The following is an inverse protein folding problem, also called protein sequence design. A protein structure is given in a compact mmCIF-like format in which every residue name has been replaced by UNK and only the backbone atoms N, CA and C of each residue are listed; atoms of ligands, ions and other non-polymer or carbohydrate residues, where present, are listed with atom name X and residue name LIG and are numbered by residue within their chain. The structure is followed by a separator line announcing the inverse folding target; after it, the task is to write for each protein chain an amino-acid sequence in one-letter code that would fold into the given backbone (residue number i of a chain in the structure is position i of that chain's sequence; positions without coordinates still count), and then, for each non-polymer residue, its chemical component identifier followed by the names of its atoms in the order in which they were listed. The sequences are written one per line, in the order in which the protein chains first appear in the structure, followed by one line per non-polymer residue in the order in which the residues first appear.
data_IF_283680405410
#
_entry.id   IF_283680405410
#
_cell.length_a   1.000
_cell.length_b   1.000
_cell.length_c   1.000
_cell.angle_alpha   90.00
_cell.angle_beta   90.00
_cell.angle_gamma   90.00
#
_symmetry.space_group_name_H-M   'P 1'
#
loop_
_entity.id
_entity.type
_entity.pdbx_description
1 polymer ?
#
# COMPACT_ATOMS: atom_id res chain seq x y z
N UNK A 1 13.03 -18.54 42.89
CA UNK A 1 12.69 -19.10 41.94
C UNK A 1 11.31 -18.76 41.31
N UNK A 2 10.49 -17.92 40.65
CA UNK A 2 9.84 -17.29 40.56
C UNK A 2 8.97 -17.93 39.19
N UNK A 3 7.74 -18.23 39.46
CA UNK A 3 6.97 -18.57 37.92
C UNK A 3 7.07 -18.24 36.78
N UNK A 4 7.03 -18.81 36.05
CA UNK A 4 6.66 -18.71 34.55
C UNK A 4 5.34 -18.46 34.25
N UNK A 5 5.20 -17.01 33.90
CA UNK A 5 4.32 -16.55 33.52
C UNK A 5 3.70 -17.17 31.89
N UNK A 6 2.13 -18.11 32.17
CA UNK A 6 1.35 -18.40 31.06
C UNK A 6 1.57 -17.72 29.61
N UNK A 7 1.16 -17.79 28.44
CA UNK A 7 0.95 -17.24 27.44
C UNK A 7 0.03 -16.54 27.73
N UNK A 8 -0.01 -14.84 28.06
CA UNK A 8 -0.34 -13.54 27.76
C UNK A 8 -1.60 -13.68 26.79
N UNK A 9 -2.99 -13.79 27.35
CA UNK A 9 -3.79 -13.58 25.74
C UNK A 9 -3.31 -12.30 24.87
N UNK A 10 -3.92 -12.72 23.75
CA UNK A 10 -3.19 -12.05 22.46
C UNK A 10 -3.55 -10.68 22.62
N UNK A 11 -4.94 -10.24 23.62
CA UNK A 11 -5.67 -9.23 23.29
C UNK A 11 -4.63 -8.41 24.99
N UNK A 12 -3.94 -9.14 25.72
CA UNK A 12 -2.90 -8.21 26.96
C UNK A 12 -1.76 -7.91 25.90
N UNK A 13 -1.13 -8.78 25.08
CA UNK A 13 -0.09 -8.27 24.54
C UNK A 13 -0.47 -7.04 23.61
N UNK A 14 -1.43 -7.32 22.94
CA UNK A 14 -1.74 -6.39 22.11
C UNK A 14 -1.71 -4.47 22.90
N UNK A 15 -2.25 -4.68 24.48
CA UNK A 15 -2.77 -3.78 25.27
C UNK A 15 -0.99 -3.27 25.62
N UNK A 16 -0.91 -4.04 26.08
CA UNK A 16 0.80 -3.68 26.57
C UNK A 16 1.48 -2.97 25.59
N UNK A 17 1.44 -3.48 24.39
CA UNK A 17 2.52 -2.99 23.19
C UNK A 17 1.76 -1.69 22.74
N UNK A 18 0.28 -1.81 23.09
CA UNK A 18 -0.17 0.08 22.48
C UNK A 18 0.61 1.21 23.77
N UNK A 19 0.62 0.58 24.89
CA UNK A 19 0.82 0.95 26.11
C UNK A 19 2.34 1.63 26.30
N UNK A 20 3.02 0.74 25.50
CA UNK A 20 4.40 0.96 25.43
C UNK A 20 5.03 1.68 24.15
N UNK A 21 4.28 1.51 23.19
CA UNK A 21 4.34 2.66 21.69
C UNK A 21 3.76 4.29 22.64
N UNK A 22 2.42 4.25 23.08
CA UNK A 22 2.29 5.25 24.01
C UNK A 22 2.99 6.18 24.80
N UNK A 23 4.23 5.05 25.59
CA UNK A 23 5.05 5.77 26.57
C UNK A 23 6.47 6.34 25.91
N UNK A 24 6.79 5.64 24.28
CA UNK A 24 7.70 5.61 23.89
C UNK A 24 7.51 7.13 23.11
N UNK A 25 6.03 7.22 22.87
CA UNK A 25 5.91 8.61 21.94
C UNK A 25 5.81 9.88 22.55
N UNK A 26 5.31 9.58 24.54
CA UNK A 26 5.73 10.82 24.85
C UNK A 26 7.55 11.34 25.04
N UNK A 27 8.43 10.32 25.14
CA UNK A 27 9.31 10.71 25.76
C UNK A 27 10.20 10.91 24.44
N UNK A 28 10.42 12.43 23.65
CA UNK A 28 11.30 13.15 22.65
C UNK A 28 12.57 12.18 22.22
N UNK A 29 12.94 11.67 23.24
CA UNK A 29 14.47 10.27 22.66
C UNK A 29 13.82 9.25 21.67
N UNK A 30 12.85 8.30 22.55
CA UNK A 30 12.38 7.97 21.74
C UNK A 30 11.60 7.42 20.55
N UNK A 31 10.89 8.77 20.95
CA UNK A 31 9.73 9.22 19.54
C UNK A 31 10.54 8.93 18.43
N UNK A 32 11.93 9.95 18.16
CA UNK A 32 12.68 10.35 17.23
C UNK A 32 13.33 8.70 16.61
N UNK A 33 13.02 7.70 17.42
CA UNK A 33 13.43 6.50 17.13
C UNK A 33 13.04 5.62 16.09
N UNK A 34 14.04 5.08 14.88
CA UNK A 34 13.21 4.27 14.03
C UNK A 34 12.46 2.93 14.55
N UNK A 35 12.86 2.98 16.05
CA UNK A 35 12.08 1.36 16.47
C UNK A 35 10.43 1.85 17.04
N UNK A 36 10.52 2.81 16.93
CA UNK A 36 8.79 3.31 17.32
C UNK A 36 7.85 3.91 16.18
N UNK A 37 8.86 3.89 15.22
CA UNK A 37 7.81 4.23 13.75
C UNK A 37 7.62 2.39 13.37
N UNK A 38 8.66 1.49 13.36
CA UNK A 38 8.27 0.39 13.25
C UNK A 38 7.26 -0.57 13.95
N UNK A 39 7.47 -0.02 15.10
CA UNK A 39 6.21 -0.59 16.32
C UNK A 39 4.77 -0.26 15.54
N UNK A 40 4.65 1.22 15.28
CA UNK A 40 3.29 1.63 15.37
C UNK A 40 3.34 0.81 13.29
N UNK A 41 3.93 0.36 12.63
CA UNK A 41 3.80 -0.28 11.57
C UNK A 41 3.43 -1.82 11.67
N UNK A 42 3.84 -2.38 12.80
CA UNK A 42 3.29 -3.60 12.94
C UNK A 42 2.34 -3.90 13.73
N UNK A 43 1.75 -2.88 14.85
CA UNK A 43 0.29 -2.16 15.08
C UNK A 43 -0.60 -2.51 14.10
N UNK A 44 -0.25 -1.65 12.82
CA UNK A 44 -1.09 -1.14 12.09
C UNK A 44 -1.05 -2.38 10.98
N UNK A 45 -0.21 -3.32 10.59
CA UNK A 45 -0.17 -4.42 10.32
C UNK A 45 -1.20 -5.65 11.14
N UNK A 46 -1.10 -5.92 12.33
CA UNK A 46 -1.77 -6.71 13.03
C UNK A 46 -3.36 -6.22 12.93
N UNK A 47 -3.88 -4.86 13.07
CA UNK A 47 -4.66 -4.68 12.77
C UNK A 47 -5.48 -4.97 11.43
N UNK A 48 -5.01 -4.39 10.50
CA UNK A 48 -5.00 -5.24 8.90
C UNK A 48 -5.58 -6.67 8.75
N UNK A 49 -4.29 -7.25 9.45
CA UNK A 49 -4.85 -8.54 9.64
C UNK A 49 -5.88 -9.16 10.57
N UNK A 50 -6.16 -8.78 11.82
CA UNK A 50 -7.21 -8.56 12.23
C UNK A 50 -8.57 -8.45 11.52
N UNK A 51 -8.78 -7.52 10.77
CA UNK A 51 -9.50 -6.84 10.24
C UNK A 51 -10.34 -8.07 9.22
N UNK A 52 -9.27 -8.60 8.30
CA UNK A 52 -9.41 -9.28 7.28
C UNK A 52 -10.20 -10.26 8.08
N UNK A 53 -9.93 -10.91 9.70
CA UNK A 53 -10.99 -11.87 9.93
C UNK A 53 -11.87 -12.03 10.77
N UNK A 54 -11.98 -10.49 11.03
CA UNK A 54 -13.15 -9.83 11.99
C UNK A 54 -14.41 -9.53 10.73
N UNK A 55 -13.78 -9.11 9.72
CA UNK A 55 -14.91 -8.05 8.52
C UNK A 55 -14.88 -6.80 9.52
N UNK A 56 -14.31 -6.18 10.17
CA UNK A 56 -13.81 -4.61 10.58
C UNK A 56 -13.32 -4.03 9.42
N UNK A 57 -13.25 -2.78 10.03
CA UNK A 57 -12.71 -1.34 8.90
C UNK A 57 -11.28 -1.16 9.68
N UNK A 58 -10.19 -1.42 9.83
CA UNK A 58 -9.01 -1.00 10.31
C UNK A 58 -9.06 0.59 10.63
N UNK A 59 -8.66 1.01 11.75
CA UNK A 59 -8.79 2.33 12.42
C UNK A 59 -8.11 3.13 11.12
N UNK A 60 -6.78 3.16 10.79
CA UNK A 60 -5.82 3.66 10.69
C UNK A 60 -4.98 4.10 11.20
N UNK A 61 -5.50 4.61 12.69
CA UNK A 61 -4.64 5.38 13.57
C UNK A 61 -3.21 5.38 13.48
N UNK A 62 -2.60 3.55 13.55
CA UNK A 62 -1.10 3.16 13.97
C UNK A 62 -0.49 4.34 12.45
N UNK A 63 -1.22 4.07 10.81
CA UNK A 63 -0.74 4.30 9.92
C UNK A 63 -0.58 5.74 10.04
N UNK A 64 -1.03 6.45 10.58
CA UNK A 64 -1.41 8.28 10.78
C UNK A 64 0.00 8.40 11.45
N UNK A 65 -0.07 7.76 12.87
CA UNK A 65 0.97 7.83 13.56
C UNK A 65 2.46 7.80 13.13
N UNK A 66 2.48 6.61 12.30
CA UNK A 66 3.99 6.26 11.74
C UNK A 66 4.31 7.35 10.85
N UNK A 67 3.54 7.69 9.75
CA UNK A 67 3.08 9.12 9.29
C UNK A 67 3.72 10.27 9.72
N UNK A 68 2.69 10.06 10.66
CA UNK A 68 3.54 11.87 11.81
C UNK A 68 4.95 11.62 12.48
N UNK A 69 5.09 10.14 12.82
CA UNK A 69 6.64 10.19 13.68
C UNK A 69 7.72 9.87 12.36
N UNK A 70 7.38 10.30 11.00
CA UNK A 70 8.27 10.25 10.11
C UNK A 70 8.53 11.36 9.48
N UNK A 71 7.38 12.26 9.79
CA UNK A 71 7.56 13.96 9.09
C UNK A 71 8.20 14.61 10.47
N UNK A 72 8.29 14.81 11.20
CA UNK A 72 8.71 14.99 12.59
C UNK A 72 10.68 14.51 12.78
N UNK A 73 10.68 13.70 11.71
CA UNK A 73 12.37 12.92 11.67
C UNK A 73 13.10 14.13 11.01
N UNK A 74 12.55 14.31 10.12
CA UNK A 74 13.21 15.32 8.71
C UNK A 74 13.55 14.43 7.85
N UNK A 75 13.31 14.38 6.47
CA UNK A 75 13.58 13.68 5.38
C UNK A 75 14.71 13.62 4.88
N UNK A 76 15.55 14.63 5.19
CA UNK A 76 17.05 15.30 4.81
C UNK A 76 17.97 14.56 5.30
N UNK A 77 18.07 13.55 6.44
CA UNK A 77 19.04 13.00 6.95
C UNK A 77 19.06 11.46 6.89
N UNK A 78 19.50 10.88 6.32
CA UNK A 78 19.11 8.90 5.83
C UNK A 78 20.45 8.54 7.03
N UNK A 79 19.84 8.14 7.74
CA UNK A 79 20.65 7.79 9.44
C UNK A 79 21.46 6.09 9.12
N UNK A 80 20.66 5.57 8.47
CA UNK A 80 21.10 4.38 7.76
C UNK A 80 20.48 4.24 6.67
N UNK A 81 20.65 2.72 5.92
CA UNK A 81 19.93 1.94 5.22
C UNK A 81 18.92 1.50 5.19
N UNK A 82 18.87 1.22 6.69
CA UNK A 82 17.89 0.60 7.09
C UNK A 82 16.15 1.82 7.44
N UNK A 83 17.01 3.08 7.24
CA UNK A 83 16.07 4.35 7.09
C UNK A 83 15.41 4.52 6.13
N UNK A 84 15.63 3.83 5.08
CA UNK A 84 15.42 3.87 3.87
C UNK A 84 14.28 2.96 3.31
N UNK A 85 14.55 1.94 4.28
CA UNK A 85 13.31 0.61 3.72
C UNK A 85 12.35 1.23 4.55
N UNK A 86 12.27 1.85 5.96
CA UNK A 86 11.04 2.29 6.76
C UNK A 86 10.66 3.03 6.36
N UNK A 87 11.15 4.33 5.71
CA UNK A 87 10.77 5.11 4.95
C UNK A 87 9.32 4.41 3.97
N UNK A 88 10.11 3.59 2.83
CA UNK A 88 9.47 3.11 1.83
C UNK A 88 8.56 2.12 2.67
N UNK A 89 8.07 1.25 3.73
CA UNK A 89 7.22 1.00 4.06
C UNK A 89 6.12 2.03 4.24
N UNK A 90 6.12 2.82 5.09
CA UNK A 90 5.33 4.49 5.85
C UNK A 90 4.71 4.62 4.34
N UNK A 91 5.52 5.07 3.15
CA UNK A 91 5.08 5.83 1.82
C UNK A 91 4.27 4.39 1.24
N UNK A 92 4.51 2.79 1.44
CA UNK A 92 3.44 1.99 0.98
C UNK A 92 2.42 2.17 1.21
N UNK A 93 2.39 1.98 2.43
CA UNK A 93 0.96 1.87 3.22
C UNK A 93 0.20 3.25 2.98
N UNK A 94 0.58 4.39 2.92
CA UNK A 94 0.55 5.46 2.59
C UNK A 94 -0.27 5.53 1.10
N UNK A 95 0.19 5.05 -0.13
CA UNK A 95 -0.49 4.89 -1.71
C UNK A 95 -1.04 4.52 -1.58
N UNK A 96 -0.75 3.26 -0.79
CA UNK A 96 -2.24 2.53 -0.77
C UNK A 96 -3.93 2.30 -0.40
N UNK A 97 -3.19 3.25 0.59
CA UNK A 97 -4.33 4.19 1.32
C UNK A 97 -5.25 5.12 0.44
N UNK A 98 -4.06 5.85 0.03
CA UNK A 98 -4.81 7.10 -1.40
C UNK A 98 -5.48 6.37 -2.17
N UNK A 99 -5.29 5.28 -2.69
CA UNK A 99 -5.68 4.55 -3.85
C UNK A 99 -6.86 4.16 -3.08
N UNK A 100 -7.43 3.11 -1.94
CA UNK A 100 -8.50 2.62 -1.85
C UNK A 100 -9.82 3.69 -1.30
N UNK A 101 -8.80 5.02 -0.66
CA UNK A 101 -9.81 6.34 -0.37
C UNK A 101 -9.75 7.28 -1.59
N UNK A 102 -9.39 6.62 -2.43
CA UNK A 102 -9.22 8.18 -3.53
C UNK A 102 -9.11 9.19 -3.27
N UNK A 103 -8.37 9.30 -2.76
CA UNK A 103 -7.96 10.25 -1.81
C UNK A 103 -6.61 10.75 -2.96
N UNK A 104 -5.93 12.29 -3.09
CA UNK A 104 -4.67 12.81 -3.57
C UNK A 104 -3.57 12.05 -2.91
N UNK A 105 -2.47 11.44 -3.08
CA UNK A 105 -1.30 11.47 -2.60
C UNK A 105 -0.53 13.25 -1.94
N UNK A 106 -0.02 13.14 -0.31
CA UNK A 106 0.52 14.38 -0.55
C UNK A 106 1.66 15.08 -0.82
N UNK A 107 1.52 16.09 -1.26
CA UNK A 107 2.70 16.53 -2.03
C UNK A 107 4.08 16.58 -1.37
N UNK A 108 3.97 17.19 0.21
CA UNK A 108 5.31 16.63 0.88
C UNK A 108 5.74 15.41 0.66
N UNK A 109 5.33 14.29 0.69
CA UNK A 109 5.97 12.91 0.40
C UNK A 109 6.23 13.28 -0.94
N UNK A 110 5.71 13.62 -2.11
CA UNK A 110 6.23 12.59 -3.45
C UNK A 110 7.82 13.17 -3.59
N UNK A 111 8.45 14.55 -3.03
CA UNK A 111 9.83 15.04 -2.75
C UNK A 111 10.50 13.63 -2.29
N UNK A 112 10.17 12.86 -1.03
CA UNK A 112 11.14 11.73 -0.47
C UNK A 112 10.82 10.76 -1.93
N UNK A 113 9.95 10.02 -2.45
CA UNK A 113 9.83 9.26 -4.00
C UNK A 113 11.01 9.78 -5.11
N UNK A 114 10.88 11.35 -5.36
CA UNK A 114 11.80 11.10 -6.48
C UNK A 114 13.31 11.26 -5.79
N UNK A 115 13.20 11.28 -4.73
CA UNK A 115 15.23 11.05 -4.17
C UNK A 115 15.81 9.70 -3.86
N UNK A 116 16.41 9.32 -4.79
CA UNK A 116 17.14 8.21 -4.86
C UNK A 116 17.93 7.84 -3.84
N UNK A 117 18.30 8.81 -3.15
CA UNK A 117 19.27 9.23 -1.74
C UNK A 117 18.48 8.51 -0.84
N UNK A 118 17.30 8.95 -0.60
CA UNK A 118 16.44 9.09 0.31
C UNK A 118 15.36 7.15 0.15
N UNK A 119 14.84 6.67 -0.96
CA UNK A 119 14.34 5.66 -1.28
C UNK A 119 15.29 5.25 -2.55
N UNK A 120 16.24 3.95 -2.44
CA UNK A 120 16.08 3.11 -3.38
C UNK A 120 15.56 2.84 -4.46
N UNK A 121 15.68 2.91 -5.28
CA UNK A 121 15.18 2.42 -6.66
C UNK A 121 15.18 1.13 -6.79
N UNK A 122 13.70 0.36 -6.84
CA UNK A 122 13.92 -1.22 -6.63
C UNK A 122 12.12 -1.16 -7.25
N UNK A 123 11.89 -2.69 -8.17
CA UNK A 123 10.91 -2.44 -8.35
C UNK A 123 9.60 -2.29 -7.58
N UNK A 124 9.46 -2.40 -5.80
CA UNK A 124 8.79 -2.11 -5.15
C UNK A 124 8.32 -0.91 -4.83
N UNK A 125 9.64 0.07 -5.11
CA UNK A 125 9.64 1.45 -5.12
C UNK A 125 8.97 1.97 -6.27
N UNK A 126 9.20 1.50 -7.60
CA UNK A 126 8.65 2.31 -8.71
C UNK A 126 6.83 2.04 -8.62
N UNK A 127 6.65 0.78 -8.34
CA UNK A 127 5.36 0.15 -7.98
C UNK A 127 4.15 1.47 -6.86
N UNK A 128 5.09 1.63 -5.98
CA UNK A 128 4.83 2.71 -5.38
C UNK A 128 4.51 3.86 -5.63
N UNK A 129 5.31 4.72 -6.77
CA UNK A 129 5.38 5.41 -7.82
C UNK A 129 4.19 5.50 -8.64
N UNK A 130 3.76 4.47 -9.61
CA UNK A 130 2.98 4.27 -10.28
C UNK A 130 1.21 4.50 -9.42
N UNK A 131 1.73 3.71 -7.86
CA UNK A 131 0.52 3.90 -7.31
C UNK A 131 0.05 5.47 -6.69
N UNK A 132 0.90 6.17 -6.98
CA UNK A 132 0.76 7.55 -6.17
C UNK A 132 0.10 8.52 -7.76
N UNK A 133 0.21 8.00 -8.78
CA UNK A 133 -0.27 8.51 -10.19
C UNK A 133 -1.52 7.85 -10.21
N UNK A 134 -1.49 6.38 -9.92
CA UNK A 134 -3.21 5.95 -10.21
C UNK A 134 -4.21 6.65 -9.01
N UNK A 135 -3.71 6.93 -7.28
CA UNK A 135 -4.27 7.63 -6.69
C UNK A 135 -4.79 8.83 -6.78
N UNK A 136 -3.96 9.89 -7.40
CA UNK A 136 -4.12 11.09 -7.83
C UNK A 136 -5.38 11.04 -8.90
N UNK A 137 -4.76 9.96 -10.09
CA UNK A 137 -6.46 10.11 -11.36
C UNK A 137 -7.45 9.77 -10.50
N UNK A 138 -7.54 8.52 -9.76
CA UNK A 138 -8.66 8.84 -9.41
C UNK A 138 -9.65 9.74 -7.99
N UNK A 139 -8.86 10.13 -7.91
CA UNK A 139 -9.19 11.45 -6.78
C UNK A 139 -9.77 12.81 -7.90
N UNK A 140 -8.64 13.11 -8.99
CA UNK A 140 -9.43 13.47 -9.87
C UNK A 140 -10.96 13.23 -10.59
N UNK A 141 -10.46 12.28 -11.07
CA UNK A 141 -12.37 11.50 -11.96
C UNK A 141 -13.27 11.19 -10.63
N UNK A 142 -12.85 11.75 -9.00
CA UNK A 142 -14.14 11.70 -8.22
C UNK A 142 -14.35 13.22 -8.08
N UNK A 143 -13.36 14.37 -8.14
CA UNK A 143 -13.79 15.45 -8.45
C UNK A 143 -14.48 15.72 -9.46
N UNK A 144 -14.08 14.93 -10.62
CA UNK A 144 -15.22 15.08 -12.13
C UNK A 144 -15.82 14.75 -11.97
N UNK A 145 -16.48 13.84 -11.03
CA UNK A 145 -18.07 12.78 -11.31
C UNK A 145 -18.55 13.64 -10.20
N UNK A 146 -18.32 14.29 -9.59
CA UNK A 146 -19.06 15.35 -8.42
C UNK A 146 -19.23 16.78 -8.56
N UNK A 147 -18.67 17.30 -9.81
CA UNK A 147 -18.62 19.00 -10.33
C UNK A 147 -19.92 18.51 -10.99
N UNK A 148 -20.51 20.29 -10.62
CA UNK A 148 -21.64 20.27 -11.61
C UNK A 148 -21.72 20.56 -13.15
N UNK A 149 -22.73 20.07 -14.19
CA UNK A 149 -22.25 20.14 -15.39
C UNK A 149 -22.22 21.12 -15.99
N UNK A 150 -22.44 22.58 -15.43
CA UNK A 150 -21.91 23.55 -16.01
C UNK A 150 -20.85 24.05 -15.86
N UNK A 151 -19.68 23.13 -15.10
CA UNK A 151 -18.09 23.59 -14.93
C UNK A 151 -17.75 23.03 -16.20
N UNK A 152 -17.31 23.78 -17.40
CA UNK A 152 -16.96 23.77 -18.68
C UNK A 152 -15.47 23.25 -18.31
N UNK A 153 -15.00 21.70 -18.21
CA UNK A 153 -13.46 21.55 -18.15
C UNK A 153 -13.28 21.81 -19.60
N UNK A 154 -11.93 22.71 -19.68
CA UNK A 154 -11.62 22.48 -21.02
C UNK A 154 -10.97 21.07 -21.69
N UNK A 155 -11.44 21.09 -22.81
CA UNK A 155 -10.88 20.15 -23.75
C UNK A 155 -9.04 19.66 -23.61
N UNK A 156 -8.75 20.46 -23.73
CA UNK A 156 -7.07 20.26 -23.78
C UNK A 156 -6.32 19.86 -22.35
N UNK A 157 -7.41 20.36 -21.07
CA UNK A 157 -6.99 19.84 -19.73
C UNK A 157 -7.18 18.45 -19.93
N UNK A 158 -8.96 17.70 -20.42
CA UNK A 158 -9.21 16.59 -20.37
C UNK A 158 -8.14 15.36 -21.16
N UNK A 159 -7.14 16.19 -22.41
CA UNK A 159 -6.73 15.45 -23.12
C UNK A 159 -5.69 15.27 -22.43
N UNK A 160 -5.05 16.16 -21.77
CA UNK A 160 -3.60 16.36 -20.98
C UNK A 160 -3.90 15.31 -19.68
N UNK A 161 -5.08 15.09 -18.85
CA UNK A 161 -5.21 13.99 -18.04
C UNK A 161 -5.35 12.76 -18.46
N UNK A 162 -5.83 12.24 -19.96
CA UNK A 162 -6.20 11.48 -20.48
C UNK A 162 -4.46 10.55 -21.07
N UNK A 163 -3.63 11.74 -21.58
CA UNK A 163 -2.69 11.51 -21.61
C UNK A 163 -1.60 10.94 -20.61
N UNK A 164 -1.81 11.14 -19.11
CA UNK A 164 -0.89 10.96 -18.27
C UNK A 164 -2.10 9.58 -17.77
N UNK A 165 -2.92 9.27 -17.96
CA UNK A 165 -3.76 8.03 -17.62
C UNK A 165 -2.93 6.93 -18.27
N UNK A 166 -2.85 7.01 -19.45
CA UNK A 166 -1.90 6.42 -20.47
C UNK A 166 -0.39 6.26 -20.22
N UNK A 167 0.39 7.15 -19.71
CA UNK A 167 1.42 6.84 -19.32
C UNK A 167 1.29 5.53 -18.07
N UNK A 168 0.96 6.14 -17.15
CA UNK A 168 0.55 5.21 -15.87
C UNK A 168 0.26 3.32 -16.32
N UNK A 169 -0.89 3.92 -17.04
CA UNK A 169 -0.91 2.40 -17.60
C UNK A 169 0.19 1.58 -18.25
N UNK A 170 1.11 2.51 -19.07
CA UNK A 170 2.18 1.99 -19.48
C UNK A 170 3.59 1.52 -19.32
N UNK A 171 3.26 1.94 -17.42
CA UNK A 171 4.11 1.91 -16.53
C UNK A 171 3.76 0.29 -15.52
N UNK A 172 2.27 0.45 -15.53
CA UNK A 172 2.16 -0.68 -14.87
C UNK A 172 2.47 -2.17 -15.82
N UNK A 173 1.93 -1.63 -17.09
CA UNK A 173 2.56 -2.91 -18.19
C UNK A 173 3.83 -3.58 -18.76
N UNK A 174 5.14 -1.79 -18.00
CA UNK A 174 6.42 -2.40 -18.04
C UNK A 174 6.60 -3.09 -16.51
N UNK A 175 6.03 -2.82 -15.81
CA UNK A 175 6.45 -3.03 -14.57
C UNK A 175 6.92 -5.09 -13.98
N UNK A 176 6.19 -5.62 -14.67
CA UNK A 176 6.49 -7.34 -14.14
C UNK A 176 7.93 -7.16 -14.98
N UNK A 177 7.91 -6.70 -15.96
CA UNK A 177 9.66 -7.04 -16.61
C UNK A 177 11.00 -6.28 -15.66
N UNK A 178 10.35 -5.89 -14.93
CA UNK A 178 11.36 -5.41 -13.88
C UNK A 178 11.67 -5.67 -12.87
N UNK A 179 10.42 -6.99 -12.45
CA UNK A 179 10.93 -7.90 -10.40
C UNK A 179 11.54 -9.22 -11.50
N UNK A 180 12.41 -9.33 -10.43
CA UNK A 180 13.04 -10.42 -10.25
C UNK A 180 12.36 -11.67 -10.37
N UNK A 181 13.25 -13.00 -10.94
CA UNK A 181 12.34 -14.45 -11.52
C UNK A 181 11.31 -14.67 -10.55
N UNK A 182 11.87 -15.08 -9.23
CA UNK A 182 11.04 -15.17 -7.69
C UNK A 182 9.95 -14.29 -7.34
N UNK A 183 9.18 -13.23 -8.18
CA UNK A 183 8.22 -12.58 -7.85
C UNK A 183 7.40 -12.68 -8.86
N UNK A 184 7.80 -13.46 -10.20
CA UNK A 184 6.98 -14.27 -11.02
C UNK A 184 5.73 -14.76 -10.40
N UNK A 185 4.83 -14.66 -10.52
CA UNK A 185 3.46 -15.66 -10.58
C UNK A 185 3.76 -17.14 -10.99
N UNK A 186 3.75 -18.07 -10.18
CA UNK A 186 3.82 -19.51 -10.26
C UNK A 186 2.54 -20.23 -10.11
N UNK A 187 2.45 -20.58 -11.32
CA UNK A 187 1.13 -21.73 -11.44
C UNK A 187 1.16 -22.84 -10.67
N UNK A 188 0.54 -22.85 -9.65
CA UNK A 188 0.93 -23.75 -8.84
C UNK A 188 -0.71 -24.84 -9.49
N UNK A 189 -0.90 -26.46 -9.79
CA UNK A 189 -1.71 -27.03 -10.16
C UNK A 189 -2.54 -28.01 -9.19
N UNK A 190 -3.79 -27.19 -9.07
CA UNK A 190 -4.43 -27.72 -7.51
C UNK A 190 -4.51 -29.24 -7.25
N UNK A 191 -4.03 -29.69 -8.36
CA UNK A 191 -4.52 -31.60 -7.86
C UNK A 191 -3.50 -31.98 -7.03
N UNK A 192 -2.22 -31.35 -6.63
CA UNK A 192 -1.52 -32.20 -5.65
C UNK A 192 -1.18 -31.12 -4.21
N UNK A 193 -2.00 -31.75 -3.38
CA UNK A 193 -1.14 -31.20 -2.01
C UNK A 193 -1.58 -29.56 -1.75
N UNK A 194 -2.73 -29.03 -1.63
CA UNK A 194 -2.80 -28.25 -0.70
C UNK A 194 -2.90 -28.81 0.88
N UNK A 195 -1.83 -28.47 1.56
CA UNK A 195 -2.14 -29.08 3.14
C UNK A 195 -2.97 -28.31 3.35
N UNK A 196 -3.65 -29.55 4.11
CA UNK A 196 -5.21 -28.93 4.72
C UNK A 196 -4.62 -28.02 5.92
N UNK A 197 -3.99 -27.78 6.40
CA UNK A 197 -3.24 -26.95 7.41
C UNK A 197 -2.85 -25.28 6.66
N UNK A 198 -3.03 -24.81 5.58
CA UNK A 198 -2.95 -23.57 4.56
C UNK A 198 -4.22 -23.57 4.41
N UNK A 199 -4.62 -22.47 5.34
CA UNK A 199 -5.97 -22.03 5.41
C UNK A 199 -6.56 -21.40 3.67
N UNK A 200 -6.62 -21.98 3.17
CA UNK A 200 -6.80 -21.30 1.91
C UNK A 200 -8.09 -20.46 1.77
N UNK A 201 -7.64 -19.05 1.87
CA UNK A 201 -8.68 -17.83 1.87
C UNK A 201 -9.47 -17.90 0.75
N UNK A 202 -10.78 -18.59 0.91
CA UNK A 202 -11.93 -18.67 -0.27
C UNK A 202 -12.52 -17.21 -0.85
N UNK A 203 -11.50 -16.28 -0.52
CA UNK A 203 -12.24 -14.61 -1.27
C UNK A 203 -10.75 -14.60 -1.20
N UNK A 204 -9.99 -13.97 -2.58
CA UNK A 204 -8.78 -13.55 -3.57
C UNK A 204 -7.51 -14.33 -2.87
N UNK A 205 -7.53 -15.70 -3.43
CA UNK A 205 -6.63 -15.68 -4.78
C UNK A 205 -6.37 -15.18 -6.07
N UNK A 206 -5.79 -13.70 -5.72
CA UNK A 206 -4.85 -12.84 -7.11
C UNK A 206 -4.27 -13.91 -7.26
N UNK A 207 -4.44 -15.04 -8.13
CA UNK A 207 -3.85 -15.62 -9.25
C UNK A 207 -4.14 -14.04 -10.27
N UNK A 208 -3.21 -13.70 -10.39
CA UNK A 208 -2.66 -12.25 -11.68
C UNK A 208 -3.38 -13.35 -12.49
N UNK A 209 -4.55 -13.60 -12.87
CA UNK A 209 -4.66 -13.64 -14.06
C UNK A 209 -4.76 -12.96 -15.19
N UNK A 210 -3.70 -12.60 -15.75
CA UNK A 210 -3.14 -11.58 -17.01
C UNK A 210 -4.32 -11.18 -17.36
N UNK A 211 -4.03 -9.71 -17.31
CA UNK A 211 -4.51 -8.51 -17.55
C UNK A 211 -4.70 -8.67 -19.22
N UNK A 212 -5.27 -9.72 -19.84
CA UNK A 212 -5.37 -9.29 -21.27
C UNK A 212 -6.29 -7.91 -21.36
N UNK A 213 -6.10 -6.78 -21.19
CA UNK A 213 -7.18 -5.47 -21.71
C UNK A 213 -7.16 -6.28 -23.34
N UNK A 214 -8.83 -6.58 -23.29
CA UNK A 214 -9.17 -6.17 -24.90
C UNK A 214 -9.21 -5.43 -24.92
N UNK A 215 -8.31 -4.56 -26.40
CA UNK A 215 -8.54 -3.35 -26.75
C UNK A 215 -10.08 -2.74 -26.88
N UNK A 216 -10.20 -1.46 -26.85
CA UNK A 216 -11.67 -1.37 -27.04
C UNK A 216 -11.81 -0.93 -28.22
N UNK A 217 -12.83 -1.68 -28.89
CA UNK A 217 -13.98 -1.71 -30.00
C UNK A 217 -13.23 -2.84 -30.95
N UNK A 218 -14.00 -4.30 -30.28
CA UNK A 218 -14.52 -4.83 -31.81
C UNK A 218 -15.83 -5.53 -31.21
N UNK A 219 -17.17 -5.35 -31.60
CA UNK A 219 -18.17 -5.99 -31.50
C UNK A 219 -18.11 -7.26 -31.89
N UNK A 220 -18.47 -8.14 -31.12
CA UNK A 220 -18.53 -9.81 -31.42
C UNK A 220 -19.07 -10.31 -29.92
N UNK A 221 -20.10 -11.13 -30.04
CA UNK A 221 -20.46 -12.21 -29.44
C UNK A 221 -19.90 -12.82 -28.09
N UNK A 222 -21.31 -12.59 -27.21
CA UNK A 222 -21.13 -13.83 -26.10
C UNK A 222 -21.12 -15.10 -26.27
N UNK A 223 -19.62 -15.67 -26.29
CA UNK A 223 -20.19 -17.56 -25.97
C UNK A 223 -19.39 -17.66 -24.81
N UNK A 224 -20.39 -17.99 -23.65
CA UNK A 224 -19.74 -18.46 -22.62
C UNK A 224 -19.60 -20.02 -22.72
N UNK A 225 -18.31 -20.32 -21.97
CA UNK A 225 -18.08 -21.55 -21.78
C UNK A 225 -17.34 -22.08 -20.42
N UNK A 226 -17.83 -22.55 -19.63
CA UNK A 226 -17.17 -22.66 -17.95
C UNK A 226 -16.02 -23.70 -18.63
N UNK A 227 -14.92 -23.96 -18.20
CA UNK A 227 -13.89 -24.88 -17.52
C UNK A 227 -12.86 -24.12 -16.68
#
# INVERSE_FOLDING_TARGET
MAHGSGPSSPVEILSEANACLRSAIQDPVQRSREGTILAALLLQRYERLSATWNSQKPSGLHRNGALALLRQQQLDGIKSDNHGYLISQVLHIEVSACIRKKEPFPIAEIACMDNPAILPANPSTMLDTIGVSVANHQHKFSLFVSEDPTTTTSTSSIAQWLESIRHAEAQLQQWPHTVPSHWHPRSVKLDKHIDNTIDTFRGFLMCIRTFRLRPFGTSGGCTESCF
#
